data_IF_153647148425
#
_entry.id   IF_153647148425
#
_cell.length_a   1.000
_cell.length_b   1.000
_cell.length_c   1.000
_cell.angle_alpha   90.00
_cell.angle_beta   90.00
_cell.angle_gamma   90.00
#
_symmetry.space_group_name_H-M   'P 1'
#
loop_
_entity.id
_entity.type
_entity.pdbx_description
1 polymer ?
#
# COMPACT_ATOMS: atom_id res chain seq x y z
N UNK A 1 0.33 -30.06 28.26
CA UNK A 1 1.34 -28.62 27.58
C UNK A 1 0.37 -27.77 27.19
N UNK A 2 0.86 -26.40 27.80
CA UNK A 2 0.25 -25.30 27.61
C UNK A 2 0.83 -24.25 26.64
N UNK A 3 -0.33 -23.88 25.62
CA UNK A 3 0.10 -23.58 24.37
C UNK A 3 -0.81 -22.24 24.16
N UNK A 4 0.07 -20.58 24.67
CA UNK A 4 -0.93 -19.72 24.63
C UNK A 4 -0.66 -18.47 23.25
N UNK A 5 -1.87 -18.48 22.60
CA UNK A 5 -1.87 -17.52 21.10
C UNK A 5 -2.27 -15.98 21.62
N UNK A 6 -1.75 -15.21 21.20
CA UNK A 6 -1.64 -13.81 21.34
C UNK A 6 -2.01 -12.93 19.82
N UNK A 7 -3.09 -12.79 19.90
CA UNK A 7 -3.53 -11.99 18.76
C UNK A 7 -3.50 -10.35 18.34
N UNK A 8 -3.10 -9.95 17.76
CA UNK A 8 -2.71 -8.27 17.04
C UNK A 8 -1.27 -8.37 17.65
N UNK A 9 -0.53 -8.86 17.08
CA UNK A 9 0.81 -8.34 17.05
C UNK A 9 1.34 -7.79 16.44
N UNK A 10 1.75 -6.43 16.57
CA UNK A 10 2.00 -5.29 15.58
C UNK A 10 0.78 -5.41 14.31
N UNK A 11 -0.40 -5.40 14.92
CA UNK A 11 -1.05 -4.59 14.52
C UNK A 11 -2.37 -4.31 14.98
N UNK A 12 -3.19 -3.23 14.67
CA UNK A 12 -4.23 -2.76 15.26
C UNK A 12 -3.97 -1.66 16.32
N UNK A 13 -2.23 -1.15 16.71
CA UNK A 13 -1.65 -0.53 17.58
C UNK A 13 -1.27 1.03 16.92
N UNK A 14 -1.78 1.91 17.90
CA UNK A 14 -1.53 3.24 17.62
C UNK A 14 -0.38 3.61 17.45
N UNK A 15 0.50 3.48 17.77
CA UNK A 15 1.85 3.59 18.30
C UNK A 15 2.73 3.00 16.99
N UNK A 16 1.94 1.45 16.12
CA UNK A 16 2.54 1.16 15.28
C UNK A 16 1.65 1.11 14.19
N UNK A 17 1.17 0.04 13.80
CA UNK A 17 0.50 -0.55 12.47
C UNK A 17 -0.75 -0.35 13.36
N UNK A 18 -1.95 1.19 12.39
CA UNK A 18 -2.96 1.01 13.40
C UNK A 18 -3.71 0.10 12.62
N UNK A 19 -3.55 -0.76 10.91
CA UNK A 19 -4.39 -1.26 10.44
C UNK A 19 -4.98 -2.66 11.06
N UNK A 20 -5.35 -3.77 10.31
CA UNK A 20 -6.08 -4.46 10.86
C UNK A 20 -4.72 -5.88 9.51
N UNK A 21 -4.35 -6.64 10.25
CA UNK A 21 -3.19 -7.68 9.06
C UNK A 21 -4.04 -8.90 8.24
N UNK A 22 -5.91 -8.66 9.00
CA UNK A 22 -6.63 -9.66 8.10
C UNK A 22 -6.56 -10.51 8.13
N UNK A 23 -5.68 -11.74 8.42
CA UNK A 23 -5.44 -13.29 8.61
C UNK A 23 -4.83 -14.21 10.11
N UNK A 24 -4.32 -12.99 10.83
CA UNK A 24 -4.14 -13.53 12.06
C UNK A 24 -5.21 -14.29 12.85
N UNK A 25 -6.07 -14.05 13.12
CA UNK A 25 -7.73 -14.67 13.65
C UNK A 25 -8.02 -16.10 12.65
N UNK A 26 -7.61 -16.26 11.52
CA UNK A 26 -7.60 -17.17 10.86
C UNK A 26 -6.65 -18.30 11.18
N UNK A 27 -5.59 -17.73 10.63
CA UNK A 27 -4.30 -19.22 10.76
C UNK A 27 -3.93 -19.39 12.10
N UNK A 28 -4.14 -18.58 13.04
CA UNK A 28 -4.55 -18.67 14.76
C UNK A 28 -5.25 -20.05 14.65
N UNK A 29 -6.70 -19.49 14.39
CA UNK A 29 -7.29 -20.62 14.74
C UNK A 29 -7.42 -22.03 14.02
N UNK A 30 -6.40 -21.99 12.86
CA UNK A 30 -5.81 -23.30 11.74
C UNK A 30 -4.81 -23.74 12.40
N UNK A 31 -3.44 -22.93 13.30
CA UNK A 31 -2.77 -23.48 14.16
C UNK A 31 -3.53 -24.02 15.52
N UNK A 32 -4.27 -23.66 15.91
CA UNK A 32 -4.93 -23.31 17.04
C UNK A 32 -5.25 -25.36 17.19
N UNK A 33 -6.27 -25.22 15.84
CA UNK A 33 -6.56 -26.37 15.73
C UNK A 33 -5.98 -27.66 15.63
N UNK A 34 -4.71 -27.66 14.59
CA UNK A 34 -3.71 -28.05 14.11
C UNK A 34 -2.47 -28.72 15.44
N UNK A 35 -2.74 -27.73 16.43
CA UNK A 35 -2.19 -28.87 17.89
C UNK A 35 -3.14 -29.30 18.67
N UNK A 36 -4.39 -29.23 18.76
CA UNK A 36 -5.27 -30.30 19.28
C UNK A 36 -5.48 -31.09 18.66
N UNK A 37 -5.44 -31.23 17.45
CA UNK A 37 -5.41 -32.79 16.33
C UNK A 37 -4.02 -33.59 17.07
N UNK A 38 -2.70 -33.11 16.51
CA UNK A 38 -1.55 -33.70 17.06
C UNK A 38 -1.22 -33.99 18.51
N UNK A 39 -1.69 -33.13 19.40
CA UNK A 39 -1.75 -33.05 20.83
C UNK A 39 -2.87 -33.01 22.09
N UNK A 40 -3.80 -33.96 21.57
CA UNK A 40 -5.29 -33.88 22.20
C UNK A 40 -5.51 -33.24 23.37
N UNK A 41 -4.63 -33.37 24.37
CA UNK A 41 -4.22 -33.10 25.64
C UNK A 41 -3.62 -31.85 26.22
N UNK A 42 -3.39 -30.85 24.59
CA UNK A 42 -2.82 -30.17 24.67
C UNK A 42 -3.40 -28.81 25.75
N UNK A 43 -3.45 -27.84 26.47
CA UNK A 43 -4.17 -26.68 27.05
C UNK A 43 -3.98 -25.66 26.33
N UNK A 44 -4.79 -25.29 25.41
CA UNK A 44 -4.69 -24.05 24.78
C UNK A 44 -5.51 -22.83 24.82
N UNK A 45 -4.77 -21.54 24.86
CA UNK A 45 -5.33 -20.45 25.39
C UNK A 45 -5.08 -19.79 24.05
N UNK A 46 -6.33 -18.89 23.77
CA UNK A 46 -5.83 -17.48 22.52
C UNK A 46 -6.69 -16.32 22.86
N UNK A 47 -5.47 -15.56 23.30
CA UNK A 47 -6.02 -13.59 23.79
C UNK A 47 -6.23 -13.42 22.71
N UNK A 48 -7.35 -12.62 22.55
CA UNK A 48 -7.75 -11.61 21.76
C UNK A 48 -9.12 -10.40 21.59
N UNK A 49 -8.97 -9.78 20.48
CA UNK A 49 -9.95 -8.60 20.86
C UNK A 49 -11.00 -9.14 20.23
N UNK A 50 -11.47 -8.70 19.11
CA UNK A 50 -12.38 -9.34 17.88
C UNK A 50 -11.68 -10.60 17.35
N UNK A 51 -12.58 -11.82 16.70
CA UNK A 51 -12.61 -12.72 15.88
C UNK A 51 -13.29 -12.28 14.35
N UNK A 52 -12.13 -12.10 13.54
CA UNK A 52 -12.44 -11.42 11.97
C UNK A 52 -12.37 -12.73 11.58
N UNK A 53 -13.40 -13.64 11.56
CA UNK A 53 -13.86 -14.46 10.48
C UNK A 53 -14.44 -14.18 9.16
N UNK A 54 -14.36 -13.29 8.70
CA UNK A 54 -15.46 -12.53 7.50
C UNK A 54 -15.61 -13.41 6.25
N UNK A 55 -14.17 -14.29 6.13
CA UNK A 55 -14.41 -15.02 4.40
C UNK A 55 -15.67 -16.04 4.53
N UNK A 56 -15.98 -16.77 3.15
CA UNK A 56 -16.57 -18.04 3.07
C UNK A 56 -16.12 -19.09 4.19
N UNK A 57 -16.89 -19.31 4.75
CA UNK A 57 -16.46 -20.64 5.94
C UNK A 57 -15.96 -20.10 7.30
N UNK A 58 -15.86 -18.94 7.30
CA UNK A 58 -14.79 -18.52 8.26
C UNK A 58 -15.54 -18.68 9.26
N UNK A 59 -16.20 -18.12 9.28
CA UNK A 59 -17.25 -18.19 10.92
C UNK A 59 -17.36 -19.74 11.32
N UNK A 60 -18.22 -20.52 10.19
CA UNK A 60 -18.25 -22.04 10.81
C UNK A 60 -17.16 -22.40 11.04
N UNK A 61 -15.51 -22.17 10.68
CA UNK A 61 -14.24 -22.95 10.77
C UNK A 61 -14.10 -22.13 12.21
N UNK A 62 -14.37 -20.81 12.76
CA UNK A 62 -14.23 -20.29 14.00
C UNK A 62 -14.75 -20.97 14.89
N UNK A 63 -15.98 -21.55 14.96
CA UNK A 63 -17.06 -22.09 15.81
C UNK A 63 -16.61 -23.84 15.94
N UNK A 64 -16.65 -24.33 14.96
CA UNK A 64 -15.80 -25.36 15.09
C UNK A 64 -14.37 -25.66 15.90
N UNK A 65 -13.24 -24.74 15.65
CA UNK A 65 -12.07 -24.87 16.75
C UNK A 65 -12.80 -24.48 17.71
N UNK A 66 -13.58 -23.23 18.25
CA UNK A 66 -14.17 -23.10 19.30
C UNK A 66 -14.73 -24.23 20.00
N UNK A 67 -15.28 -25.10 19.86
CA UNK A 67 -15.79 -26.19 19.89
C UNK A 67 -14.94 -26.98 20.63
N UNK A 68 -13.79 -27.07 19.89
CA UNK A 68 -12.21 -28.39 20.44
C UNK A 68 -11.75 -27.97 21.68
N UNK A 69 -12.54 -27.29 22.63
CA UNK A 69 -11.86 -27.01 24.33
C UNK A 69 -10.95 -26.27 23.95
N UNK A 70 -10.97 -24.99 23.14
CA UNK A 70 -9.92 -23.91 22.84
C UNK A 70 -10.61 -22.62 23.72
N UNK A 71 -9.69 -22.51 24.57
CA UNK A 71 -10.02 -21.13 25.91
C UNK A 71 -9.55 -19.86 24.83
N UNK A 72 -10.91 -19.49 24.51
CA UNK A 72 -10.90 -18.01 23.45
C UNK A 72 -10.75 -17.04 24.99
N UNK A 73 -10.15 -16.25 25.67
CA UNK A 73 -9.95 -14.90 26.42
C UNK A 73 -10.10 -14.16 25.75
N UNK A 74 -10.93 -13.05 25.51
CA UNK A 74 -11.40 -11.58 25.36
C UNK A 74 -10.52 -10.96 26.23
N UNK A 75 -10.02 -9.51 25.50
CA UNK A 75 -8.97 -8.67 26.26
C UNK A 75 -9.39 -7.68 25.25
N UNK A 76 -9.19 -5.91 25.72
CA UNK A 76 -9.43 -4.72 25.02
C UNK A 76 -7.63 -4.87 24.37
N UNK A 77 -7.82 -3.95 23.85
CA UNK A 77 -6.54 -4.02 22.67
C UNK A 77 -5.61 -2.92 23.75
N UNK A 78 -6.11 -1.84 24.41
CA UNK A 78 -5.33 -1.22 25.52
C UNK A 78 -5.01 -1.77 26.48
N UNK A 79 -5.14 -2.80 26.97
CA UNK A 79 -5.24 -3.72 28.16
C UNK A 79 -4.09 -4.63 27.37
N UNK A 80 -2.57 -4.50 27.73
CA UNK A 80 -1.32 -5.31 27.10
C UNK A 80 -1.43 -6.70 27.66
N UNK A 81 -0.54 -7.12 27.00
CA UNK A 81 -0.29 -8.92 27.19
C UNK A 81 1.44 -8.83 27.46
N UNK A 82 1.70 -9.03 29.03
CA UNK A 82 2.85 -9.11 28.95
C UNK A 82 3.37 -10.98 29.47
N UNK A 83 4.71 -11.11 28.02
CA UNK A 83 5.11 -11.92 28.57
C UNK A 83 6.70 -11.64 29.00
N UNK A 84 6.79 -12.55 30.29
CA UNK A 84 7.83 -12.90 31.03
C UNK A 84 8.62 -13.95 31.19
N UNK A 85 10.02 -14.05 30.50
CA UNK A 85 10.48 -15.18 30.24
C UNK A 85 11.85 -15.02 31.31
N UNK A 86 11.49 -15.89 32.28
CA UNK A 86 12.90 -16.16 33.43
C UNK A 86 13.08 -17.62 33.13
N UNK A 87 14.93 -17.74 33.08
CA UNK A 87 15.17 -19.11 33.05
C UNK A 87 14.89 -19.46 31.38
N UNK A 88 13.84 -20.66 32.78
CA UNK A 88 13.45 -21.99 32.02
C UNK A 88 11.91 -21.80 31.90
N UNK A 89 11.12 -20.75 32.42
CA UNK A 89 9.46 -20.88 32.36
C UNK A 89 9.24 -19.15 31.83
N UNK A 90 8.32 -19.57 31.00
CA UNK A 90 7.52 -18.48 29.67
C UNK A 90 6.67 -18.21 30.81
N UNK A 91 5.72 -17.00 31.41
CA UNK A 91 4.77 -16.42 31.64
C UNK A 91 3.83 -15.04 31.01
N UNK A 92 2.56 -15.69 30.91
CA UNK A 92 2.16 -14.54 30.44
C UNK A 92 0.65 -13.97 30.95
N UNK A 93 1.02 -12.24 31.26
CA UNK A 93 -0.20 -11.74 31.98
C UNK A 93 -0.81 -11.38 31.29
N UNK A 94 -2.17 -11.61 31.29
CA UNK A 94 -3.12 -10.62 31.03
C UNK A 94 -4.23 -9.95 31.95
N UNK A 95 -4.46 -8.86 32.36
CA UNK A 95 -5.64 -8.49 33.11
C UNK A 95 -7.07 -9.22 33.29
N UNK A 96 -7.14 -9.12 34.02
CA UNK A 96 -8.84 -9.58 34.53
C UNK A 96 -8.60 -11.23 34.45
N UNK A 97 -7.37 -11.88 34.29
CA UNK A 97 -7.28 -13.13 33.68
C UNK A 97 -5.94 -13.67 34.57
N UNK A 98 -5.98 -15.32 34.97
CA UNK A 98 -4.73 -15.55 35.90
C UNK A 98 -4.28 -15.92 34.67
N UNK A 99 -2.39 -15.63 35.53
CA UNK A 99 -1.02 -15.69 35.05
C UNK A 99 -1.28 -17.40 34.40
N UNK A 100 -0.85 -17.36 33.11
CA UNK A 100 -0.49 -18.63 33.03
C UNK A 100 1.24 -19.04 32.58
N UNK A 101 1.94 -19.93 33.03
CA UNK A 101 2.97 -20.35 33.10
C UNK A 101 2.64 -20.83 31.79
N UNK A 102 3.40 -20.80 30.26
CA UNK A 102 3.17 -21.51 29.08
C UNK A 102 4.25 -22.23 28.62
N UNK A 103 3.83 -23.29 28.21
CA UNK A 103 5.61 -23.94 27.31
C UNK A 103 5.41 -23.37 25.67
N UNK A 104 4.89 -23.00 25.35
CA UNK A 104 5.11 -22.28 24.16
C UNK A 104 4.27 -20.69 24.02
N UNK A 105 5.09 -19.41 23.84
CA UNK A 105 3.91 -18.65 23.62
C UNK A 105 4.17 -18.56 21.87
N UNK A 106 2.91 -17.99 21.13
CA UNK A 106 2.68 -18.32 19.64
C UNK A 106 2.14 -16.57 19.48
N UNK A 107 2.77 -16.18 19.17
CA UNK A 107 2.64 -14.45 18.56
C UNK A 107 1.87 -14.29 17.36
N UNK A 108 1.05 -14.11 17.39
CA UNK A 108 0.01 -14.09 16.16
C UNK A 108 0.84 -12.32 15.14
N UNK A 109 2.06 -12.37 15.07
CA UNK A 109 2.20 -11.01 13.87
C UNK A 109 1.56 -10.84 12.79
N UNK A 110 1.40 -9.35 12.20
CA UNK A 110 1.04 -8.62 11.69
C UNK A 110 1.40 -8.62 10.09
N UNK A 111 1.26 -8.63 9.33
CA UNK A 111 1.58 -8.65 8.09
C UNK A 111 2.11 -7.14 8.33
N UNK A 112 3.47 -6.88 7.12
CA UNK A 112 3.86 -5.43 7.03
C UNK A 112 4.45 -5.60 5.81
N UNK A 113 4.72 -4.44 5.11
CA UNK A 113 5.29 -4.08 3.45
C UNK A 113 7.04 -5.04 3.87
N UNK A 114 7.22 -5.33 2.60
CA UNK A 114 8.44 -5.57 2.44
C UNK A 114 9.43 -4.61 2.50
N UNK A 115 10.47 -5.12 3.20
CA UNK A 115 11.93 -4.30 3.49
C UNK A 115 12.04 -3.15 2.08
N UNK A 116 12.16 -3.95 1.24
CA UNK A 116 12.97 -3.02 -0.09
C UNK A 116 11.71 -2.79 -0.90
N UNK A 117 10.35 -2.43 -0.10
CA UNK A 117 8.89 -2.15 -0.72
C UNK A 117 9.65 -0.67 -1.11
N UNK A 118 9.99 0.32 -0.60
CA UNK A 118 10.19 1.96 -0.76
C UNK A 118 11.31 2.25 -1.63
N UNK A 119 12.30 1.11 -1.83
CA UNK A 119 13.23 0.86 -3.18
C UNK A 119 12.49 0.83 -4.07
N UNK A 120 11.77 -0.68 -4.44
CA UNK A 120 11.00 -0.60 -5.47
C UNK A 120 9.52 0.01 -6.27
N UNK A 121 9.40 0.73 -5.04
CA UNK A 121 7.98 2.07 -5.58
C UNK A 121 8.63 3.18 -6.09
N UNK A 122 10.04 3.11 -5.90
CA UNK A 122 10.68 4.67 -6.61
C UNK A 122 11.23 4.15 -7.98
N UNK A 123 11.72 2.65 -7.89
CA UNK A 123 12.21 2.02 -9.32
C UNK A 123 10.83 1.79 -10.32
N UNK A 124 9.60 1.45 -9.77
CA UNK A 124 8.70 1.28 -10.56
C UNK A 124 7.73 2.61 -10.98
N UNK A 125 7.87 3.64 -9.90
CA UNK A 125 7.46 5.27 -9.85
C UNK A 125 6.06 4.62 -9.84
N UNK A 126 5.60 4.11 -8.19
CA UNK A 126 4.21 3.97 -7.84
C UNK A 126 3.86 4.47 -6.53
N UNK A 127 2.88 4.94 -6.08
CA UNK A 127 2.80 5.11 -4.81
C UNK A 127 2.54 4.43 -3.73
N UNK A 128 3.20 4.49 -2.80
CA UNK A 128 2.47 3.94 -0.88
C UNK A 128 1.07 4.43 -0.46
N UNK A 129 0.49 3.31 0.00
CA UNK A 129 -0.40 3.91 0.84
C UNK A 129 0.10 4.69 2.52
N UNK A 130 -0.29 5.05 3.56
CA UNK A 130 -0.22 5.53 4.93
C UNK A 130 0.41 3.90 5.10
N UNK A 131 -0.43 3.09 5.49
CA UNK A 131 0.18 2.02 5.89
C UNK A 131 1.64 1.54 5.11
N UNK A 132 1.96 1.88 4.38
CA UNK A 132 3.41 1.70 3.55
C UNK A 132 3.45 0.14 2.72
N UNK A 133 2.15 -0.03 2.20
CA UNK A 133 1.93 -0.78 1.12
C UNK A 133 1.67 -0.03 -0.15
N UNK A 134 1.26 -0.80 -1.51
CA UNK A 134 2.01 -0.02 -2.66
C UNK A 134 0.08 0.56 -2.80
N UNK A 135 -0.14 1.87 -3.15
CA UNK A 135 -1.62 2.47 -3.66
C UNK A 135 -1.54 2.25 -4.74
N UNK A 136 -3.35 1.45 -4.64
CA UNK A 136 -4.12 1.46 -6.04
C UNK A 136 -4.85 2.70 -6.68
N UNK A 137 -4.72 2.70 -7.64
CA UNK A 137 -5.73 3.89 -8.27
C UNK A 137 -6.74 4.56 -7.37
N UNK A 138 -7.54 3.33 -7.72
CA UNK A 138 -8.88 3.46 -6.46
C UNK A 138 -9.41 2.91 -5.95
N UNK A 139 -9.69 2.20 -4.81
CA UNK A 139 -10.05 1.31 -3.72
C UNK A 139 -11.48 0.66 -4.46
N UNK A 140 -12.20 0.67 -4.81
CA UNK A 140 -13.54 0.60 -5.74
C UNK A 140 -13.51 -0.23 -7.51
N UNK A 141 -13.13 1.05 -8.09
CA UNK A 141 -13.09 1.09 -9.58
C UNK A 141 -12.15 0.36 -10.18
N UNK A 142 -10.71 0.27 -9.49
CA UNK A 142 -9.14 0.19 -9.94
C UNK A 142 -8.78 -0.40 -9.08
N UNK A 143 -9.19 -1.08 -8.04
CA UNK A 143 -8.13 -1.89 -7.25
C UNK A 143 -6.69 -2.70 -7.20
N UNK A 144 -6.53 -3.00 -8.63
CA UNK A 144 -5.58 -3.64 -9.30
C UNK A 144 -4.52 -3.12 -9.55
N UNK A 145 -4.97 -1.54 -10.75
CA UNK A 145 -4.05 -0.60 -10.98
C UNK A 145 -3.34 0.02 -10.11
N UNK A 146 -2.22 0.87 -10.46
CA UNK A 146 -1.86 2.50 -10.06
C UNK A 146 -2.25 3.36 -10.64
N UNK A 147 -1.58 4.48 -10.40
CA UNK A 147 -1.95 5.63 -10.91
C UNK A 147 -0.64 5.58 -12.01
N UNK A 148 0.39 4.81 -12.37
CA UNK A 148 1.70 4.84 -13.07
C UNK A 148 1.19 3.82 -14.12
N UNK A 149 0.41 4.19 -15.85
CA UNK A 149 -0.21 3.22 -16.72
C UNK A 149 0.68 2.09 -16.82
N UNK A 150 0.34 0.50 -17.05
CA UNK A 150 0.66 -0.23 -17.10
C UNK A 150 1.70 -1.07 -16.46
N UNK A 151 1.10 -0.26 -14.98
CA UNK A 151 1.81 -0.97 -14.03
C UNK A 151 0.61 -1.30 -12.91
N UNK A 152 0.27 -2.52 -12.71
CA UNK A 152 -0.67 -3.62 -11.81
C UNK A 152 -0.68 -4.03 -10.45
N UNK A 153 -1.24 -3.98 -9.75
CA UNK A 153 -0.58 -4.59 -8.50
C UNK A 153 -1.61 -6.23 -8.16
N UNK A 154 -0.65 -6.80 -7.22
CA UNK A 154 -1.37 -8.42 -6.86
C UNK A 154 -0.74 -9.26 -5.42
N UNK A 155 -1.75 -9.04 -4.62
CA UNK A 155 -1.32 -10.17 -3.48
C UNK A 155 -1.21 -9.14 -2.15
N UNK A 156 -0.27 -9.36 -1.38
CA UNK A 156 0.30 -8.77 -0.31
C UNK A 156 0.25 -7.31 -0.05
N UNK A 157 1.29 -7.44 -1.38
CA UNK A 157 1.96 -6.35 -2.04
C UNK A 157 1.02 -4.96 -2.16
N UNK A 158 -0.13 -4.90 -2.16
CA UNK A 158 -0.73 -3.83 -2.36
C UNK A 158 -1.69 -3.20 -0.54
N UNK A 159 -1.43 -4.92 -0.15
CA UNK A 159 -1.92 -4.58 1.56
C UNK A 159 -2.44 -6.06 2.22
N UNK A 160 -2.77 -6.32 3.13
CA UNK A 160 -2.76 -7.34 3.99
C UNK A 160 -4.35 -8.73 3.53
N UNK A 161 -4.05 -9.29 3.29
CA UNK A 161 -4.86 -10.48 2.90
C UNK A 161 -4.97 -11.78 2.46
N UNK A 162 -5.70 -12.64 2.49
CA UNK A 162 -5.58 -14.51 2.64
C UNK A 162 -5.13 -14.62 0.68
N UNK A 163 -5.41 -16.22 0.74
CA UNK A 163 -4.84 -17.03 -0.54
C UNK A 163 -6.20 -16.50 -1.32
N UNK A 164 -7.25 -16.63 -1.00
CA UNK A 164 -8.48 -16.19 -1.95
C UNK A 164 -8.12 -15.15 -2.33
N UNK A 165 -8.05 -14.03 -1.94
CA UNK A 165 -8.03 -12.43 -2.13
C UNK A 165 -7.48 -12.39 -3.00
N UNK A 166 -5.89 -12.51 -2.74
CA UNK A 166 -4.88 -12.84 -3.52
C UNK A 166 -4.62 -13.12 -4.70
N UNK A 167 -5.17 -14.21 -4.97
CA UNK A 167 -5.18 -15.53 -5.97
C UNK A 167 -6.64 -14.69 -7.28
N UNK A 168 -7.56 -13.95 -6.45
CA UNK A 168 -8.25 -13.15 -6.92
C UNK A 168 -7.72 -12.21 -7.75
N UNK A 169 -7.14 -10.95 -7.11
CA UNK A 169 -6.24 -9.66 -7.38
C UNK A 169 -5.14 -10.71 -8.09
N UNK A 170 -4.95 -11.41 -8.68
CA UNK A 170 -3.63 -12.02 -9.44
C UNK A 170 -4.34 -11.94 -10.45
N UNK A 171 -5.60 -12.81 -10.57
CA UNK A 171 -6.41 -12.69 -12.08
C UNK A 171 -6.70 -11.29 -12.50
N UNK A 172 -7.08 -10.73 -11.69
CA UNK A 172 -7.59 -9.05 -11.91
C UNK A 172 -6.50 -8.47 -12.70
N UNK A 173 -5.18 -8.07 -12.29
CA UNK A 173 -4.05 -8.25 -12.46
C UNK A 173 -3.92 -8.60 -13.93
N UNK A 174 -3.64 -9.65 -14.17
CA UNK A 174 -3.65 -10.49 -15.38
C UNK A 174 -4.47 -9.54 -16.23
N UNK A 175 -5.97 -9.59 -16.29
CA UNK A 175 -6.87 -9.57 -17.31
C UNK A 175 -6.48 -7.39 -17.43
N UNK A 176 -6.47 -6.99 -16.66
CA UNK A 176 -5.96 -5.28 -16.53
C UNK A 176 -4.82 -5.38 -17.40
N UNK A 177 -3.79 -5.89 -17.10
CA UNK A 177 -2.00 -6.08 -18.35
C UNK A 177 -2.68 -6.83 -19.46
N UNK A 178 -3.58 -7.81 -19.46
CA UNK A 178 -3.66 -8.18 -20.84
C UNK A 178 -4.53 -7.24 -21.98
N UNK A 179 -4.76 -6.47 -21.15
CA UNK A 179 -5.76 -5.12 -21.77
C UNK A 179 -5.18 -4.36 -23.18
N UNK A 180 -3.90 -3.46 -22.49
CA UNK A 180 -3.10 -2.86 -23.36
C UNK A 180 -2.30 -3.88 -24.26
N UNK A 181 -2.17 -4.91 -24.23
CA UNK A 181 -1.29 -5.70 -24.78
C UNK A 181 -1.96 -6.55 -26.12
N UNK A 182 -3.63 -6.32 -25.67
CA UNK A 182 -4.27 -6.71 -26.86
C UNK A 182 -4.94 -5.75 -27.56
N UNK A 183 -4.87 -4.77 -27.37
CA UNK A 183 -4.96 -3.61 -28.14
C UNK A 183 -4.08 -3.29 -28.81
N UNK A 184 -3.18 -3.60 -28.73
CA UNK A 184 -1.48 -3.21 -29.43
C UNK A 184 -1.03 -1.88 -29.32
N UNK A 185 -2.31 -0.85 -29.11
CA UNK A 185 -1.58 0.64 -28.90
C UNK A 185 -2.57 0.89 -27.54
N UNK A 186 -1.75 2.55 -27.09
CA UNK A 186 -2.61 2.67 -25.87
C UNK A 186 -2.87 4.58 -25.79
N UNK A 187 -3.73 5.11 -25.92
CA UNK A 187 -3.87 6.33 -25.79
C UNK A 187 -2.96 7.25 -24.88
N UNK A 188 -2.15 8.27 -24.72
CA UNK A 188 -1.40 8.57 -23.88
C UNK A 188 -1.88 10.14 -23.67
N UNK A 189 -2.30 10.56 -22.69
CA UNK A 189 -2.70 11.82 -22.00
C UNK A 189 -1.50 13.11 -22.59
N UNK A 190 -2.01 13.85 -23.62
CA UNK A 190 -1.15 14.91 -24.28
C UNK A 190 -1.11 15.70 -23.29
N UNK A 191 -0.93 16.07 -22.53
CA UNK A 191 0.25 17.26 -21.28
C UNK A 191 1.32 16.89 -21.41
N UNK A 192 1.74 16.78 -22.28
CA UNK A 192 3.11 16.78 -22.79
C UNK A 192 3.70 17.99 -22.68
N UNK A 193 5.30 18.26 -22.30
CA UNK A 193 5.80 19.14 -22.43
C UNK A 193 5.94 19.99 -23.89
N UNK A 194 6.74 20.97 -23.60
CA UNK A 194 6.94 21.30 -25.46
C UNK A 194 8.01 22.90 -25.13
N UNK A 195 8.89 22.36 -26.35
CA UNK A 195 10.33 23.29 -26.62
C UNK A 195 10.35 24.29 -28.06
N UNK A 196 10.23 25.56 -27.55
CA UNK A 196 10.44 26.32 -28.14
C UNK A 196 11.59 26.61 -28.63
N UNK A 197 12.35 25.80 -29.80
CA UNK A 197 13.25 26.48 -30.39
C UNK A 197 14.47 27.31 -30.45
N UNK A 198 13.48 28.63 -31.04
CA UNK A 198 14.01 30.05 -30.97
C UNK A 198 14.06 30.79 -29.72
N UNK A 199 13.54 30.12 -28.15
CA UNK A 199 14.30 30.65 -27.06
C UNK A 199 14.65 29.88 -26.62
N UNK A 200 15.33 28.58 -26.99
CA UNK A 200 16.21 27.56 -26.13
C UNK A 200 17.20 27.95 -26.44
N UNK A 201 18.32 28.09 -25.21
CA UNK A 201 19.93 28.12 -25.50
C UNK A 201 20.46 26.93 -25.30
N UNK A 202 19.88 25.59 -24.91
CA UNK A 202 20.37 24.51 -24.70
C UNK A 202 20.86 24.44 -23.72
N UNK A 203 20.83 24.80 -22.62
CA UNK A 203 21.10 24.65 -21.44
C UNK A 203 21.37 23.82 -19.87
N UNK A 204 20.40 22.76 -20.71
CA UNK A 204 20.29 21.58 -20.06
C UNK A 204 20.21 21.27 -18.85
N UNK A 205 19.50 22.80 -18.21
CA UNK A 205 19.11 22.58 -16.94
C UNK A 205 17.86 21.54 -16.71
N UNK A 206 17.07 21.55 -17.86
CA UNK A 206 15.43 20.47 -18.20
C UNK A 206 15.76 18.92 -17.76
N UNK A 207 17.10 19.05 -18.28
CA UNK A 207 17.29 17.32 -18.54
C UNK A 207 18.02 16.95 -17.55
N UNK A 208 18.15 17.36 -16.45
CA UNK A 208 18.49 16.86 -15.05
C UNK A 208 17.57 16.94 -14.30
N UNK A 209 16.49 17.87 -14.23
CA UNK A 209 15.00 18.11 -13.58
C UNK A 209 14.04 16.69 -14.23
N UNK A 210 14.32 15.95 -14.87
CA UNK A 210 13.25 15.20 -15.37
C UNK A 210 13.41 13.75 -14.53
N UNK A 211 12.60 13.47 -14.30
CA UNK A 211 12.74 12.08 -13.65
C UNK A 211 12.41 10.89 -14.32
N UNK A 212 12.14 11.56 -15.28
CA UNK A 212 11.46 10.05 -16.66
C UNK A 212 12.72 10.28 -17.68
N UNK A 213 13.42 10.84 -17.61
CA UNK A 213 14.58 10.66 -18.47
C UNK A 213 14.18 11.32 -20.19
N UNK A 214 12.90 12.11 -20.10
CA UNK A 214 12.08 12.57 -21.40
C UNK A 214 12.89 13.49 -22.01
N UNK A 215 13.55 14.21 -21.49
CA UNK A 215 13.92 15.41 -22.20
C UNK A 215 16.11 15.26 -22.58
N UNK A 216 16.25 15.66 -24.12
CA UNK A 216 17.45 15.06 -24.38
C UNK A 216 18.15 16.22 -25.42
N UNK A 217 19.45 16.29 -25.15
CA UNK A 217 19.99 17.60 -25.84
C UNK A 217 20.17 17.09 -27.38
N UNK A 218 20.14 18.24 -28.44
CA UNK A 218 20.42 18.35 -29.69
C UNK A 218 21.43 18.58 -29.94
N UNK A 219 23.01 18.13 -30.20
CA UNK A 219 23.75 18.67 -30.57
C UNK A 219 23.67 19.26 -32.11
N UNK A 220 23.25 18.86 -32.74
CA UNK A 220 23.35 19.24 -34.32
C UNK A 220 21.66 21.03 -34.37
N UNK A 221 20.84 20.78 -33.59
CA UNK A 221 20.25 21.90 -33.60
C UNK A 221 20.29 23.12 -32.25
N UNK A 222 21.25 22.69 -30.93
CA UNK A 222 22.05 23.59 -30.11
C UNK A 222 20.73 23.60 -29.20
N UNK A 223 19.59 22.71 -29.36
CA UNK A 223 18.12 22.96 -28.32
C UNK A 223 18.12 21.67 -27.59
N UNK A 224 17.27 21.90 -26.25
CA UNK A 224 16.75 20.54 -25.50
C UNK A 224 15.49 20.15 -26.65
N UNK A 225 15.05 19.00 -26.41
CA UNK A 225 14.10 18.22 -27.70
C UNK A 225 13.58 17.20 -26.36
N UNK A 226 12.24 17.25 -26.55
CA UNK A 226 11.18 16.35 -25.54
C UNK A 226 10.57 15.09 -26.03
N UNK A 227 10.77 14.15 -25.46
CA UNK A 227 10.45 13.06 -26.06
C UNK A 227 8.88 13.03 -25.13
N UNK A 228 8.17 12.77 -26.27
CA UNK A 228 6.52 12.91 -26.15
C UNK A 228 6.15 11.85 -25.14
N UNK A 229 6.15 10.47 -25.55
CA UNK A 229 5.93 9.07 -25.00
C UNK A 229 6.58 8.99 -23.44
N UNK A 230 7.78 9.40 -23.50
CA UNK A 230 8.12 9.37 -21.93
C UNK A 230 8.42 10.58 -20.57
N UNK A 231 7.37 11.33 -21.49
CA UNK A 231 6.96 12.62 -20.71
C UNK A 231 5.64 12.33 -19.90
N UNK A 232 5.40 12.04 -18.71
CA UNK A 232 4.26 12.00 -17.62
C UNK A 232 3.61 13.38 -17.32
N UNK A 233 4.30 14.68 -17.93
CA UNK A 233 3.21 15.93 -17.65
C UNK A 233 3.54 16.65 -16.56
N UNK A 234 4.41 16.23 -15.76
CA UNK A 234 4.63 16.87 -13.86
C UNK A 234 5.33 18.10 -14.49
N UNK A 235 5.14 18.84 -15.56
CA UNK A 235 5.71 20.42 -15.42
C UNK A 235 7.06 20.49 -14.54
N UNK A 236 7.71 20.01 -14.07
CA UNK A 236 8.90 20.58 -13.46
C UNK A 236 10.41 21.00 -14.31
N UNK A 237 10.09 20.90 -15.32
CA UNK A 237 10.94 21.21 -16.74
C UNK A 237 10.39 22.69 -17.03
N UNK A 238 9.42 22.92 -17.12
CA UNK A 238 8.71 23.98 -17.69
C UNK A 238 9.24 25.09 -16.54
N UNK A 239 8.81 24.64 -15.20
CA UNK A 239 8.80 25.31 -14.05
C UNK A 239 10.41 26.21 -14.09
N UNK A 240 11.50 25.08 -14.46
CA UNK A 240 12.95 25.38 -13.93
C UNK A 240 13.35 26.19 -15.20
N UNK A 241 12.46 26.36 -16.45
CA UNK A 241 13.52 26.85 -17.76
C UNK A 241 13.29 28.46 -17.67
N UNK A 242 14.92 28.37 -17.34
CA UNK A 242 15.24 29.94 -17.63
C UNK A 242 14.98 30.65 -18.31
N UNK A 243 14.94 30.35 -19.45
CA UNK A 243 14.61 31.43 -20.68
C UNK A 243 13.22 31.21 -20.97
N UNK A 244 12.42 30.36 -20.25
CA UNK A 244 10.49 30.35 -20.55
C UNK A 244 10.29 29.03 -21.83
N UNK A 245 11.49 28.58 -22.44
CA UNK A 245 11.43 27.90 -23.81
C UNK A 245 10.44 26.54 -23.97
N UNK A 246 10.42 26.71 -22.60
CA UNK A 246 9.43 25.48 -22.23
C UNK A 246 8.40 25.28 -21.91
N UNK A 247 7.20 25.24 -22.34
CA UNK A 247 5.72 25.02 -22.08
C UNK A 247 4.90 23.56 -21.88
N UNK A 248 3.79 23.79 -21.45
CA UNK A 248 3.30 22.44 -20.97
C UNK A 248 1.48 22.56 -21.46
N UNK A 249 1.34 21.85 -22.51
CA UNK A 249 0.13 21.53 -22.96
C UNK A 249 -1.25 21.55 -21.89
N UNK A 250 -2.42 22.04 -21.90
CA UNK A 250 -3.58 22.45 -20.44
C UNK A 250 -2.58 22.55 -19.75
N UNK A 251 -1.66 22.83 -19.78
CA UNK A 251 -0.91 23.89 -18.16
C UNK A 251 0.13 25.26 -18.49
N UNK A 252 -0.25 25.53 -19.74
CA UNK A 252 0.10 26.79 -19.98
C UNK A 252 0.50 28.10 -19.17
N UNK A 253 1.26 28.81 -19.13
CA UNK A 253 1.48 30.11 -18.50
C UNK A 253 0.18 30.42 -18.66
N UNK A 254 -0.27 31.23 -19.44
CA UNK A 254 -1.11 31.49 -20.16
C UNK A 254 -2.65 31.37 -18.97
N UNK A 255 -2.65 30.26 -19.46
CA UNK A 255 -3.86 29.52 -18.50
C UNK A 255 -4.30 29.25 -17.27
N UNK A 256 -2.89 29.47 -16.72
CA UNK A 256 -2.17 29.21 -15.12
C UNK A 256 -2.54 30.96 -14.83
N UNK A 257 -2.30 31.78 -15.50
CA UNK A 257 -2.29 33.35 -14.97
C UNK A 257 -3.96 33.90 -14.94
N UNK A 258 -4.69 33.51 -16.08
CA UNK A 258 -6.04 33.39 -16.30
C UNK A 258 -6.84 33.04 -15.24
N UNK A 259 -6.53 31.31 -14.81
CA UNK A 259 -7.21 30.75 -13.90
C UNK A 259 -7.04 31.98 -12.39
N UNK A 260 -5.65 32.15 -12.05
CA UNK A 260 -5.55 33.14 -10.58
C UNK A 260 -6.39 34.24 -11.16
N UNK A 261 -6.90 35.03 -11.95
CA UNK A 261 -6.51 36.10 -12.38
C UNK A 261 -8.32 36.04 -12.38
N UNK A 262 -9.23 34.93 -12.90
CA UNK A 262 -10.30 34.64 -12.86
C UNK A 262 -11.03 34.24 -10.87
N UNK A 263 -9.58 34.12 -10.54
CA UNK A 263 -10.44 33.78 -8.64
C UNK A 263 -10.35 35.31 -8.22
N UNK A 264 -9.35 36.02 -8.50
CA UNK A 264 -8.74 37.50 -8.16
C UNK A 264 -10.27 38.39 -8.35
N UNK A 265 -10.12 38.11 -9.76
CA UNK A 265 -11.67 39.17 -10.42
C UNK A 265 -12.70 38.77 -9.68
N UNK A 266 -13.12 37.56 -9.69
CA UNK A 266 -14.23 37.02 -8.60
C UNK A 266 -14.53 37.69 -7.32
N UNK A 267 -13.31 38.04 -6.75
CA UNK A 267 -13.43 38.52 -5.48
C UNK A 267 -13.52 40.02 -4.91
N UNK A 268 -13.16 40.67 -5.99
CA UNK A 268 -13.87 42.34 -5.84
C UNK A 268 -15.10 42.92 -6.35
N UNK A 269 -15.81 41.78 -6.92
CA UNK A 269 -17.56 41.52 -7.28
C UNK A 269 -18.54 41.17 -6.45
N UNK A 270 -17.79 40.71 -4.72
CA UNK A 270 -18.38 39.86 -3.92
C UNK A 270 -18.64 40.13 -2.54
N UNK A 271 -18.20 41.42 -2.90
CA UNK A 271 -18.67 42.55 -1.53
C UNK A 271 -19.64 43.38 -1.41
N UNK A 272 -20.93 42.07 -1.15
CA UNK A 272 -22.36 42.65 -0.09
C UNK A 272 -22.71 41.12 0.44
#
# INVERSE_FOLDING_TARGET
>A
KKVVFIQCVGSRDKEGNEYCSRVCCMYTAKQAHMVRDKIPDADLTIYYTDVRAFGKGFEEFYNRVKGENINYRRRELDDPIEVVTNADKTVVKAKGYSDIEADLVVLAVGLVPKEDAKEFSRVLNISQSSDGFFLEAHPKLRPVDTFTDGIFLAGCCQGPKDIPDAVAQASGAAVRASEPLAQGKVEVEAITSTINEDLCSGCKVCERMCPYSALEFDEKAGVMRVNEVMCKGCGSCASTCPSGAISMRHFAVKQIIAQIDGIVAHKSKGGK
#
